data_IF_478403286870
#
_entry.id   IF_478403286870
#
_cell.length_a   1.000
_cell.length_b   1.000
_cell.length_c   1.000
_cell.angle_alpha   90.00
_cell.angle_beta   90.00
_cell.angle_gamma   90.00
#
_symmetry.space_group_name_H-M   'P 1'
#
loop_
_entity.id
_entity.type
_entity.pdbx_description
1 polymer ?
#
# COMPACT_ATOMS: atom_id res chain seq x y z
N UNK A 1 15.60 10.87 14.41
CA UNK A 1 14.90 9.46 13.81
C UNK A 1 14.65 10.06 12.02
N UNK A 2 15.26 10.21 11.21
CA UNK A 2 15.32 11.18 10.21
C UNK A 2 14.36 10.33 8.77
N UNK A 3 12.97 10.39 8.74
CA UNK A 3 12.18 9.77 7.69
C UNK A 3 12.95 10.07 6.48
N UNK A 4 13.59 8.99 6.03
CA UNK A 4 14.61 9.30 5.11
C UNK A 4 13.64 9.54 3.66
N UNK A 5 13.70 10.97 3.39
CA UNK A 5 13.31 11.27 2.22
C UNK A 5 12.32 10.42 1.55
N UNK A 6 11.17 9.79 1.61
CA UNK A 6 10.49 9.22 0.80
C UNK A 6 10.19 9.53 -0.51
N UNK A 7 10.97 9.32 -1.47
CA UNK A 7 9.89 9.58 -3.10
C UNK A 7 8.58 9.93 -2.58
N UNK A 8 7.99 11.04 -3.37
CA UNK A 8 6.55 11.11 -2.79
C UNK A 8 5.42 10.04 -3.75
N UNK A 9 6.38 9.29 -4.72
CA UNK A 9 5.44 8.07 -5.18
C UNK A 9 5.71 7.08 -4.02
N UNK A 10 6.21 6.47 -2.82
CA UNK A 10 6.33 5.79 -1.99
C UNK A 10 5.59 6.27 -1.18
N UNK A 11 5.14 7.08 -0.58
CA UNK A 11 3.96 8.08 0.63
C UNK A 11 2.99 7.49 -0.33
N UNK A 12 2.29 8.00 -1.99
CA UNK A 12 1.39 7.74 -2.39
C UNK A 12 1.13 5.89 -2.34
N UNK A 13 2.02 5.38 -2.58
CA UNK A 13 1.88 3.92 -2.61
C UNK A 13 1.49 2.75 -1.42
N UNK A 14 2.42 3.72 -0.50
CA UNK A 14 1.76 3.27 0.56
C UNK A 14 0.79 4.15 1.59
N UNK A 15 -0.02 4.92 0.84
CA UNK A 15 -1.20 5.47 1.34
C UNK A 15 -2.39 4.91 0.03
N UNK A 16 -2.04 4.32 -0.55
CA UNK A 16 -2.96 3.50 -1.57
C UNK A 16 -3.15 2.32 -0.93
N UNK A 17 -2.33 1.39 -0.50
CA UNK A 17 -2.04 0.11 0.49
C UNK A 17 -2.87 0.46 1.34
N UNK A 18 -2.98 1.19 2.28
CA UNK A 18 -3.44 1.29 3.68
C UNK A 18 -5.15 1.53 3.53
N UNK A 19 -5.13 2.49 2.26
CA UNK A 19 -6.69 2.99 2.04
C UNK A 19 -7.63 1.30 1.55
N UNK A 20 -7.15 0.46 0.39
CA UNK A 20 -7.38 -0.52 -0.16
C UNK A 20 -7.77 -1.91 1.16
N UNK A 21 -6.41 -1.83 1.93
CA UNK A 21 -6.50 -2.63 3.46
C UNK A 21 -7.80 -2.23 4.48
N UNK A 22 -8.22 -0.83 3.94
CA UNK A 22 -9.28 -0.17 4.71
C UNK A 22 -10.60 -0.39 4.17
N UNK A 23 -10.46 -0.56 3.06
CA UNK A 23 -11.78 -0.94 2.53
C UNK A 23 -11.82 -0.15 1.12
N UNK A 24 -11.15 0.56 0.94
CA UNK A 24 -11.26 1.48 -0.31
C UNK A 24 -11.22 0.76 -1.37
N UNK A 25 -11.76 1.35 -2.64
CA UNK A 25 -12.07 0.71 -3.96
C UNK A 25 -10.95 1.15 -4.88
N UNK A 26 -10.22 0.25 -5.77
CA UNK A 26 -9.13 1.59 -6.85
C UNK A 26 -9.84 1.70 -7.45
N UNK A 27 -10.93 2.20 -7.60
CA UNK A 27 -12.11 3.40 -8.61
C UNK A 27 -11.90 4.45 -7.63
N UNK A 28 -12.18 4.15 -6.77
CA UNK A 28 -12.28 5.84 -5.91
C UNK A 28 -10.97 6.12 -5.53
N UNK A 29 -9.70 5.74 -5.42
CA UNK A 29 -8.08 5.87 -5.28
C UNK A 29 -8.14 6.39 -6.36
N UNK A 30 -8.13 5.70 -7.62
CA UNK A 30 -8.23 6.47 -9.22
C UNK A 30 -8.68 7.95 -9.27
N UNK A 31 -9.81 8.27 -8.61
CA UNK A 31 -10.06 9.43 -8.90
C UNK A 31 -9.59 10.04 -7.69
N UNK A 32 -9.47 9.65 -6.96
CA UNK A 32 -8.80 10.78 -5.57
C UNK A 32 -7.61 11.20 -5.76
N UNK A 33 -6.72 10.35 -6.60
CA UNK A 33 -5.30 10.53 -6.90
C UNK A 33 -5.08 11.05 -8.45
N UNK A 34 -6.01 11.44 -9.54
CA UNK A 34 -5.92 11.16 -10.87
C UNK A 34 -5.43 11.12 -11.38
N UNK A 35 -5.39 9.85 -11.38
CA UNK A 35 -4.56 8.36 -12.19
C UNK A 35 -5.32 7.53 -12.14
N UNK A 36 -5.42 6.51 -13.18
CA UNK A 36 -5.39 5.66 -13.71
C UNK A 36 -5.44 4.11 -12.39
N UNK A 37 -6.83 3.31 -12.81
CA UNK A 37 -6.89 2.63 -11.69
C UNK A 37 -5.76 1.37 -12.03
N UNK A 38 -5.40 1.13 -13.26
CA UNK A 38 -4.41 0.46 -13.54
C UNK A 38 -2.83 0.49 -12.96
N UNK A 39 -2.77 2.04 -12.48
CA UNK A 39 -1.42 2.60 -12.00
C UNK A 39 -1.73 2.45 -10.00
N UNK A 40 -3.14 2.79 -9.68
CA UNK A 40 -3.40 2.62 -8.49
C UNK A 40 -3.36 0.96 -8.42
N UNK A 41 -3.51 -0.22 -8.87
CA UNK A 41 -3.53 -1.71 -8.78
C UNK A 41 -2.10 -2.23 -8.60
N UNK A 42 -1.24 -1.65 -9.17
CA UNK A 42 0.36 -1.96 -9.86
C UNK A 42 0.88 -1.11 -8.11
N UNK A 43 0.68 0.15 -7.65
CA UNK A 43 1.12 0.70 -6.44
C UNK A 43 0.14 -0.52 -5.46
N UNK A 44 -0.93 -0.82 -5.33
CA UNK A 44 -1.02 -1.84 -4.39
C UNK A 44 -0.35 -3.22 -4.36
N UNK A 45 -0.31 -3.78 -5.60
CA UNK A 45 0.22 -5.09 -5.59
C UNK A 45 1.74 -4.75 -4.87
N UNK A 46 2.70 -4.08 -5.82
CA UNK A 46 4.18 -3.20 -4.57
C UNK A 46 4.56 -3.35 -3.34
N UNK A 47 3.40 -2.48 -2.74
CA UNK A 47 3.12 -2.45 -1.15
C UNK A 47 2.62 -4.02 -0.63
N UNK A 48 2.09 -4.64 -1.22
CA UNK A 48 1.30 -5.70 -0.53
C UNK A 48 2.48 -7.06 -0.79
N UNK A 49 3.41 -6.69 -1.99
CA UNK A 49 4.46 -7.71 -1.65
C UNK A 49 5.50 -7.18 -0.67
N UNK A 50 5.64 -5.71 -0.65
CA UNK A 50 6.48 -5.70 0.41
C UNK A 50 5.97 -6.00 2.45
N UNK A 51 4.59 -6.04 2.18
CA UNK A 51 3.77 -6.46 3.39
C UNK A 51 4.21 -7.90 3.31
N UNK A 52 4.40 -8.37 2.44
CA UNK A 52 4.07 -10.34 2.51
C UNK A 52 5.98 -10.64 2.90
N UNK A 53 6.95 -9.54 2.32
CA UNK A 53 8.24 -10.29 2.84
C UNK A 53 8.65 -9.61 4.17
N UNK A 54 7.54 -8.44 4.95
CA UNK A 54 7.51 -8.38 6.12
C UNK A 54 7.02 -9.32 7.45
N UNK A 55 6.00 -9.76 6.38
CA UNK A 55 5.44 -11.26 7.55
C UNK A 55 6.42 -12.18 7.27
N UNK A 56 7.24 -12.53 6.17
CA UNK A 56 8.34 -14.25 5.95
C UNK A 56 9.12 -13.75 6.98
N UNK A 57 9.43 -12.34 8.08
CA UNK A 57 10.43 -11.82 8.42
C UNK A 57 9.90 -11.61 10.16
N UNK A 58 8.58 -12.32 10.27
CA UNK A 58 8.16 -12.40 11.41
C UNK A 58 7.17 -10.90 11.62
N UNK A 59 7.20 -10.24 10.91
CA UNK A 59 5.99 -9.34 11.05
C UNK A 59 4.64 -9.35 11.17
N UNK A 60 4.05 -8.87 12.20
CA UNK A 60 2.26 -9.12 11.76
C UNK A 60 1.53 -8.11 10.96
N UNK A 61 2.30 -6.89 10.87
CA UNK A 61 1.75 -5.23 10.50
C UNK A 61 2.24 -5.12 9.57
N UNK A 62 2.13 -4.15 8.71
CA UNK A 62 2.77 -3.40 7.51
C UNK A 62 1.51 -2.29 7.37
N UNK A 63 2.86 -1.09 7.78
CA UNK A 63 2.15 0.11 7.55
C UNK A 63 1.12 0.58 8.56
N UNK A 64 1.00 -0.15 9.90
CA UNK A 64 -0.02 0.17 10.57
C UNK A 64 -1.19 -0.67 10.60
N UNK A 65 -1.10 -1.23 9.74
CA UNK A 65 -2.37 -2.50 9.16
C UNK A 65 -1.73 -3.91 9.20
N UNK A 66 -2.99 -4.98 10.04
CA UNK A 66 -2.75 -6.01 9.70
C UNK A 66 -1.98 -6.64 8.30
N UNK A 67 -1.13 -7.49 8.04
CA UNK A 67 -0.91 -7.87 7.36
C UNK A 67 -1.73 -8.79 6.63
N UNK A 68 -2.75 -8.74 5.59
CA UNK A 68 -3.83 -9.42 5.53
C UNK A 68 -3.20 -10.56 4.79
N UNK A 69 -3.61 -12.20 5.27
CA UNK A 69 -3.74 -13.30 4.83
C UNK A 69 -4.43 -13.47 3.72
N UNK A 70 -3.88 -14.30 2.91
CA UNK A 70 -4.29 -14.24 1.04
C UNK A 70 -5.72 -14.74 1.67
N UNK A 71 -6.88 -14.72 0.77
CA UNK A 71 -7.93 -14.89 0.72
C UNK A 71 -8.10 -15.88 -0.54
#
# INVERSE_FOLDING_TARGET
MTAGNLSPEHERNAAIYVAVVDGATFGELAARYGISKVRVQKAYARERTNAWEARRRGETSYLGRPIPGDV
#
